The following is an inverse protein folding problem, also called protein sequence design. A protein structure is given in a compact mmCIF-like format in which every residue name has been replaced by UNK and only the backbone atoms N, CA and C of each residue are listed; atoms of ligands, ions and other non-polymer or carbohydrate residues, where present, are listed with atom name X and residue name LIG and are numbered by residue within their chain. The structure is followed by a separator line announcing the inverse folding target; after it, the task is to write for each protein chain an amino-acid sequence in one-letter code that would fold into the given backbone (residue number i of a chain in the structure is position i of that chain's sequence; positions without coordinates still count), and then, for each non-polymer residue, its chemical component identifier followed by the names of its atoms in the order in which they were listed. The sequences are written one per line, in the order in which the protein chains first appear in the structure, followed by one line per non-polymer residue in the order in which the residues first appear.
data_IF_871636637141
#
_entry.id   IF_871636637141
#
_cell.length_a   1.000
_cell.length_b   1.000
_cell.length_c   1.000
_cell.angle_alpha   90.00
_cell.angle_beta   90.00
_cell.angle_gamma   90.00
#
_symmetry.space_group_name_H-M   'P 1'
#
loop_
_entity.id
_entity.type
_entity.pdbx_description
1 polymer ?
#
# COMPACT_ATOMS: atom_id res chain seq x y z
N UNK A 1 -5.08 3.94 12.32
CA UNK A 1 -5.16 4.10 10.78
C UNK A 1 -4.25 4.72 10.53
N UNK A 2 -3.20 4.22 9.41
CA UNK A 2 -2.47 4.75 8.27
C UNK A 2 -2.73 4.96 7.04
N UNK A 3 -2.46 5.99 6.45
CA UNK A 3 -2.79 6.38 5.09
C UNK A 3 -1.65 6.78 4.22
N UNK A 4 -0.87 5.80 3.10
CA UNK A 4 0.13 5.69 2.28
C UNK A 4 -0.07 6.06 1.08
N UNK A 5 0.21 7.33 0.24
CA UNK A 5 -0.29 7.67 -0.92
C UNK A 5 1.02 8.40 -1.77
N UNK A 6 0.85 8.63 -3.18
CA UNK A 6 1.78 9.43 -3.08
C UNK A 6 3.05 10.44 -3.05
N UNK A 7 2.17 11.18 -2.42
CA UNK A 7 3.06 12.62 -1.31
C UNK A 7 3.04 11.69 -0.36
N UNK A 8 4.76 10.81 0.73
CA UNK A 8 5.09 10.21 1.28
C UNK A 8 4.35 11.74 2.23
N UNK A 9 4.47 11.16 3.76
CA UNK A 9 3.94 11.63 4.59
C UNK A 9 5.82 11.34 5.55
N UNK A 10 6.56 11.09 5.02
CA UNK A 10 8.09 11.26 5.83
C UNK A 10 8.48 12.21 5.88
N UNK A 11 9.30 12.51 6.82
CA UNK A 11 9.75 13.79 6.97
C UNK A 11 11.37 13.99 6.39
N UNK A 12 10.84 15.03 5.40
CA UNK A 12 12.31 15.71 4.37
C UNK A 12 13.35 15.96 5.22
N UNK A 13 14.66 15.79 4.90
CA UNK A 13 15.81 16.28 6.36
C UNK A 13 16.28 15.22 6.93
N UNK A 14 15.42 14.25 7.34
CA UNK A 14 16.10 13.36 8.18
C UNK A 14 16.16 11.60 7.61
N UNK A 15 16.62 10.66 8.59
CA UNK A 15 17.13 9.22 7.83
C UNK A 15 15.82 8.68 7.53
N UNK A 16 15.93 7.47 7.62
CA UNK A 16 15.13 6.38 8.02
C UNK A 16 14.68 6.16 8.82
N UNK A 17 15.69 5.87 9.77
CA UNK A 17 15.66 5.47 11.19
C UNK A 17 14.95 6.40 12.12
N UNK A 18 15.24 7.67 12.05
CA UNK A 18 14.90 8.83 12.22
C UNK A 18 13.11 9.02 12.21
N UNK A 19 12.70 9.07 10.92
CA UNK A 19 11.53 8.76 10.55
C UNK A 19 10.53 7.93 11.13
N UNK A 20 11.23 6.78 11.15
CA UNK A 20 10.40 5.58 12.17
C UNK A 20 10.08 5.83 13.35
N UNK A 21 11.30 6.16 14.03
CA UNK A 21 11.00 6.40 15.54
C UNK A 21 10.73 7.90 15.98
N UNK A 22 10.72 8.80 15.37
CA UNK A 22 10.38 10.14 15.87
C UNK A 22 8.51 10.17 16.20
N UNK A 23 8.07 9.74 15.87
CA UNK A 23 6.44 9.53 15.46
C UNK A 23 6.24 8.07 17.07
N UNK A 24 7.25 7.33 17.34
CA UNK A 24 6.39 6.74 18.21
C UNK A 24 6.23 6.71 19.72
N UNK A 25 6.71 8.48 20.23
CA UNK A 25 6.48 8.81 21.63
C UNK A 25 7.23 8.23 22.35
N UNK A 26 8.41 7.64 22.05
CA UNK A 26 9.19 6.73 22.97
C UNK A 26 10.56 7.58 23.48
N UNK A 27 10.85 8.34 24.06
CA UNK A 27 12.21 9.02 23.76
C UNK A 27 13.34 7.91 24.60
N UNK A 28 12.75 6.92 25.72
CA UNK A 28 13.43 5.63 26.29
C UNK A 28 13.74 4.85 25.74
N UNK A 29 13.14 4.23 24.81
CA UNK A 29 13.43 2.66 24.20
C UNK A 29 13.88 3.03 22.93
N UNK A 30 14.53 3.73 22.30
CA UNK A 30 15.23 3.73 21.36
C UNK A 30 16.50 2.56 20.70
N UNK A 31 17.23 2.35 21.71
CA UNK A 31 18.44 1.72 22.07
C UNK A 31 17.79 0.10 21.68
N UNK A 32 16.83 -0.03 22.14
CA UNK A 32 16.37 -1.28 22.52
C UNK A 32 15.79 -1.62 20.97
N UNK A 33 14.65 -0.77 20.45
CA UNK A 33 14.03 -0.70 19.77
C UNK A 33 15.08 -0.79 17.73
N UNK A 34 16.17 -0.16 18.00
CA UNK A 34 17.14 0.20 16.69
C UNK A 34 17.37 -1.35 16.51
N UNK A 35 17.54 -2.43 17.29
CA UNK A 35 17.96 -3.97 16.78
C UNK A 35 16.91 -4.76 16.58
N UNK A 36 15.75 -4.49 17.18
CA UNK A 36 14.61 -5.07 16.48
C UNK A 36 14.37 -4.58 14.92
N UNK A 37 14.00 -3.26 14.87
CA UNK A 37 14.33 -2.42 13.63
C UNK A 37 15.40 -2.69 12.75
N UNK A 38 15.92 -3.04 13.08
CA UNK A 38 17.01 -3.09 11.99
C UNK A 38 16.81 -4.68 11.96
N UNK A 39 16.41 -5.71 12.36
CA UNK A 39 15.58 -7.17 12.21
C UNK A 39 15.01 -7.10 11.00
N UNK A 40 14.12 -6.36 11.68
CA UNK A 40 12.53 -6.22 11.17
C UNK A 40 12.89 -5.71 9.45
N UNK A 41 13.76 -4.25 9.11
CA UNK A 41 14.18 -3.79 7.85
C UNK A 41 15.01 -4.95 7.03
N UNK A 42 16.01 -5.46 7.64
CA UNK A 42 16.52 -6.54 6.97
C UNK A 42 15.24 -8.22 6.70
N UNK A 43 14.67 -8.30 6.90
CA UNK A 43 13.49 -9.27 6.80
C UNK A 43 12.80 -8.74 5.60
N UNK A 44 12.52 -7.58 5.62
CA UNK A 44 11.83 -7.03 4.97
C UNK A 44 12.70 -6.93 3.26
N UNK A 45 13.76 -6.24 3.66
CA UNK A 45 14.79 -6.44 2.45
C UNK A 45 15.16 -7.16 1.59
N UNK A 46 15.75 -8.80 2.28
CA UNK A 46 15.25 -9.98 2.11
C UNK A 46 13.88 -9.88 1.56
N UNK A 47 13.45 -9.98 2.10
CA UNK A 47 11.89 -10.27 1.08
C UNK A 47 11.48 -9.52 0.24
N UNK A 48 11.55 -8.15 0.01
CA UNK A 48 11.48 -7.49 -1.20
C UNK A 48 12.20 -7.26 -2.25
N UNK A 49 13.83 -7.58 -1.63
CA UNK A 49 14.65 -7.07 -2.36
C UNK A 49 15.24 -5.96 -2.86
N UNK A 50 14.96 -5.15 -1.47
CA UNK A 50 15.68 -3.87 -0.71
C UNK A 50 16.11 -3.63 -0.09
N UNK A 51 17.19 -2.67 -0.78
CA UNK A 51 18.02 -2.50 1.03
C UNK A 51 17.93 -0.97 1.41
N UNK A 52 17.87 -0.79 2.45
CA UNK A 52 17.07 0.38 2.78
C UNK A 52 17.76 1.35 3.76
N UNK A 53 18.96 1.50 3.74
CA UNK A 53 19.99 1.75 5.22
C UNK A 53 19.11 2.48 6.24
N UNK A 54 19.10 2.09 7.46
CA UNK A 54 18.90 3.63 8.25
C UNK A 54 19.12 4.66 8.81
N UNK A 55 20.77 4.87 8.21
CA UNK A 55 21.27 6.59 8.65
C UNK A 55 20.75 6.86 6.51
N UNK A 56 20.20 6.74 5.90
CA UNK A 56 19.94 7.47 4.37
C UNK A 56 18.83 8.32 4.88
N UNK A 57 19.45 9.25 3.76
CA UNK A 57 18.33 10.53 4.00
C UNK A 57 16.46 9.65 3.01
N UNK A 58 15.67 10.46 3.70
CA UNK A 58 14.95 10.02 2.95
C UNK A 58 14.32 10.95 1.56
N UNK A 59 15.15 11.62 1.32
CA UNK A 59 14.97 12.54 0.03
C UNK A 59 15.41 11.49 -0.88
N UNK A 60 16.75 10.60 -0.87
CA UNK A 60 17.41 10.06 -1.39
C UNK A 60 16.91 8.62 -1.94
N UNK A 61 15.73 8.68 -1.26
CA UNK A 61 14.26 6.87 -1.43
C UNK A 61 13.79 7.54 -2.61
N UNK A 62 13.54 6.63 -3.62
CA UNK A 62 12.76 6.15 -4.41
C UNK A 62 11.55 6.33 -4.41
N UNK A 63 10.28 6.47 -4.41
CA UNK A 63 8.67 6.00 -4.51
C UNK A 63 8.81 4.74 -3.60
N UNK A 64 8.90 3.84 -4.29
CA UNK A 64 8.82 2.57 -4.09
C UNK A 64 9.87 2.76 -2.23
N UNK A 65 10.59 3.04 -2.45
CA UNK A 65 11.35 2.78 -0.74
C UNK A 65 10.91 3.73 0.10
N UNK A 66 10.53 4.50 -0.52
CA UNK A 66 9.09 5.39 0.63
C UNK A 66 8.23 4.44 1.21
N UNK A 67 7.68 4.00 0.43
CA UNK A 67 6.00 3.39 0.74
C UNK A 67 6.51 2.52 1.73
N UNK A 68 8.02 1.65 1.63
CA UNK A 68 8.28 0.66 2.53
C UNK A 68 8.33 0.95 3.92
N UNK A 69 9.20 2.12 3.90
CA UNK A 69 9.72 3.36 5.15
C UNK A 69 8.42 3.24 5.92
N UNK A 70 7.11 3.97 5.14
CA UNK A 70 5.80 3.99 5.68
C UNK A 70 5.01 3.00 6.53
N UNK A 71 5.22 1.80 5.41
CA UNK A 71 4.92 0.49 6.19
C UNK A 71 5.29 -0.16 7.25
N UNK A 72 6.70 0.25 7.33
CA UNK A 72 7.48 -0.24 8.33
C UNK A 72 6.88 0.77 9.70
N UNK A 73 6.80 1.98 8.91
CA UNK A 73 6.90 2.67 10.20
C UNK A 73 5.14 2.69 10.61
N UNK A 74 4.20 2.80 10.16
CA UNK A 74 3.10 2.09 10.18
C UNK A 74 3.09 0.86 11.31
N UNK A 75 3.92 -0.20 10.94
CA UNK A 75 3.87 -1.42 11.28
C UNK A 75 4.57 -1.10 12.99
N UNK A 76 5.68 -0.34 13.18
CA UNK A 76 6.21 0.03 14.53
C UNK A 76 5.37 1.35 15.38
N UNK A 77 4.05 1.69 14.58
CA UNK A 77 3.73 2.36 15.49
C UNK A 77 2.08 1.41 15.74
N UNK A 78 2.38 -0.06 15.50
CA UNK A 78 1.04 -0.46 16.18
C UNK A 78 -0.53 -0.20 15.18
N UNK A 79 0.00 0.34 13.51
CA UNK A 79 -1.11 0.41 13.03
C UNK A 79 -1.69 -0.87 12.68
N UNK A 80 -3.27 -0.91 13.29
CA UNK A 80 -3.37 -2.08 13.04
C UNK A 80 -4.26 -1.76 11.14
N UNK A 81 -4.07 -1.07 10.57
CA UNK A 81 -5.10 -0.71 9.47
C UNK A 81 -4.34 0.75 8.54
N UNK A 82 -3.57 -0.05 7.46
CA UNK A 82 -3.27 0.67 6.21
C UNK A 82 -4.13 1.25 5.23
N UNK A 83 -4.01 1.86 4.82
CA UNK A 83 -5.05 2.59 3.52
C UNK A 83 -3.94 2.73 2.48
N UNK A 84 -3.80 2.37 1.00
CA UNK A 84 -2.87 2.76 0.71
C UNK A 84 -3.75 3.61 -0.80
N UNK A 85 -3.41 4.44 -1.09
CA UNK A 85 -4.27 5.07 -2.20
C UNK A 85 -3.50 5.47 -3.64
N UNK A 86 -3.48 4.62 -4.55
CA UNK A 86 -3.39 4.86 -5.70
C UNK A 86 -2.29 4.98 -6.38
N UNK A 87 -1.46 4.16 -5.34
CA UNK A 87 0.01 4.04 -5.31
C UNK A 87 0.68 3.51 -6.34
N UNK A 88 0.58 2.36 -6.76
CA UNK A 88 1.03 1.73 -7.81
C UNK A 88 0.88 2.41 -9.13
N UNK A 89 0.11 3.33 -9.13
CA UNK A 89 -0.20 4.04 -10.63
C UNK A 89 1.30 4.79 -11.22
N UNK A 90 2.21 5.23 -9.87
CA UNK A 90 3.58 5.78 -9.84
C UNK A 90 4.65 4.92 -9.39
N UNK A 91 4.76 3.51 -9.65
CA UNK A 91 5.39 2.27 -9.48
C UNK A 91 5.44 1.94 -10.96
N UNK A 92 7.11 1.16 -10.94
CA UNK A 92 7.18 0.67 -11.86
C UNK A 92 7.27 -0.88 -11.79
N UNK A 93 6.49 -1.29 -13.13
CA UNK A 93 5.96 -3.18 -12.75
C UNK A 93 7.03 -3.92 -11.98
N UNK A 94 7.85 -3.95 -11.98
CA UNK A 94 8.78 -4.89 -11.08
C UNK A 94 8.61 -4.21 -9.81
N UNK A 95 8.55 -3.09 -8.96
CA UNK A 95 8.10 -2.36 -7.51
C UNK A 95 6.69 -2.71 -7.50
N UNK A 96 5.76 -2.82 -8.33
CA UNK A 96 4.54 -3.29 -7.84
C UNK A 96 4.44 -4.46 -6.93
N UNK A 97 5.10 -5.89 -7.60
CA UNK A 97 4.92 -7.16 -7.39
C UNK A 97 5.78 -7.00 -6.30
N UNK A 98 6.76 -6.13 -5.73
CA UNK A 98 7.50 -6.09 -4.54
C UNK A 98 6.47 -5.68 -3.38
N UNK A 99 5.84 -4.78 -3.66
CA UNK A 99 4.87 -3.63 -3.14
C UNK A 99 3.83 -5.37 -2.40
N UNK A 100 2.76 -5.87 -3.22
CA UNK A 100 1.78 -7.03 -3.58
C UNK A 100 2.64 -7.92 -2.04
N UNK A 101 3.83 -8.48 -2.42
CA UNK A 101 4.47 -8.98 -1.72
C UNK A 101 5.03 -8.25 -0.15
N UNK A 102 5.31 -6.85 -0.12
CA UNK A 102 5.31 -6.49 1.03
C UNK A 102 3.74 -6.62 2.14
N UNK A 103 2.62 -6.18 1.53
CA UNK A 103 1.02 -6.11 1.33
C UNK A 103 1.03 -7.67 2.36
N UNK A 104 1.26 -8.88 1.52
CA UNK A 104 0.94 -9.70 1.85
C UNK A 104 1.82 -10.30 3.61
N UNK A 105 3.12 -9.88 3.41
CA UNK A 105 3.97 -10.29 4.15
C UNK A 105 3.55 -9.61 5.67
N UNK A 106 2.96 -7.88 5.47
CA UNK A 106 2.43 -7.93 7.12
C UNK A 106 0.74 -7.80 7.13
N UNK A 107 0.31 -8.41 5.90
CA UNK A 107 -0.99 -9.01 6.30
C UNK A 107 -1.17 -10.30 6.64
N UNK A 108 0.25 -11.25 6.67
CA UNK A 108 0.17 -12.45 7.41
C UNK A 108 0.52 -12.61 9.07
N UNK A 109 0.78 -10.85 9.04
CA UNK A 109 1.10 -10.87 10.69
C UNK A 109 0.21 -10.11 11.31
N UNK A 110 -1.22 -9.62 11.04
CA UNK A 110 -2.22 -9.33 11.25
C UNK A 110 -2.93 -7.94 10.52
N UNK A 111 -1.91 -7.00 9.72
CA UNK A 111 -2.46 -5.77 9.81
C UNK A 111 -3.41 -6.21 7.85
N UNK A 112 -3.98 -5.13 8.65
CA UNK A 112 -5.38 -5.40 7.84
C UNK A 112 -5.27 -3.58 6.74
N UNK A 113 -5.42 -4.28 5.35
CA UNK A 113 -5.07 -3.08 4.41
C UNK A 113 -6.48 -3.00 3.81
N UNK A 114 -6.69 -2.00 3.09
CA UNK A 114 -7.05 -0.95 2.12
C UNK A 114 -6.59 -0.41 0.74
N UNK A 115 -6.74 -1.24 -0.44
CA UNK A 115 -6.08 -0.91 -1.33
C UNK A 115 -6.55 -0.35 -2.64
N UNK A 116 -6.75 0.92 -2.59
CA UNK A 116 -7.34 1.75 -3.87
C UNK A 116 -6.54 1.69 -4.84
N UNK A 117 -6.98 1.32 -5.91
CA UNK A 117 -6.55 1.25 -7.78
C UNK A 117 -7.59 1.43 -8.15
N UNK A 118 -6.60 1.85 -9.62
CA UNK A 118 -7.75 1.78 -10.97
C UNK A 118 -7.31 0.44 -11.87
N UNK A 119 -6.61 -0.16 -11.35
CA UNK A 119 -6.21 -1.66 -12.05
C UNK A 119 -7.07 -2.82 -11.54
N UNK A 120 -8.00 -2.98 -11.91
CA UNK A 120 -8.45 -4.34 -11.74
C UNK A 120 -7.96 -5.41 -11.64
N UNK A 121 -7.27 -5.85 -12.58
CA UNK A 121 -6.09 -7.08 -13.06
C UNK A 121 -5.42 -7.29 -11.71
N UNK A 122 -4.84 -5.70 -10.96
CA UNK A 122 -3.75 -5.79 -9.60
C UNK A 122 -4.31 -5.92 -8.49
N UNK A 123 -5.87 -6.02 -8.38
CA UNK A 123 -6.51 -6.27 -7.18
C UNK A 123 -7.25 -7.53 -7.02
N UNK A 124 -7.11 -8.28 -8.56
CA UNK A 124 -7.45 -9.99 -8.57
C UNK A 124 -6.31 -10.50 -7.68
N UNK A 125 -5.27 -10.40 -7.57
CA UNK A 125 -4.14 -11.03 -7.89
C UNK A 125 -4.01 -10.91 -5.53
N UNK A 126 -4.55 -10.13 -5.13
CA UNK A 126 -4.04 -9.41 -3.83
C UNK A 126 -4.98 -9.71 -2.89
N UNK A 127 -6.07 -9.03 -3.42
CA UNK A 127 -7.11 -8.88 -2.20
C UNK A 127 -7.93 -10.09 -2.19
N UNK A 128 -8.61 -10.19 -0.93
CA UNK A 128 -9.37 -11.14 -0.20
C UNK A 128 -11.01 -10.86 -0.56
N UNK A 129 -10.94 -9.73 -1.03
CA UNK A 129 -12.58 -8.91 -1.19
C UNK A 129 -12.42 -7.67 -2.38
N UNK A 130 -12.95 -7.19 -3.12
CA UNK A 130 -12.85 -6.10 -4.59
C UNK A 130 -14.66 -5.04 -4.02
N UNK A 131 -14.43 -4.12 -3.56
CA UNK A 131 -15.58 -3.43 -3.48
C UNK A 131 -15.47 -2.15 -5.00
N UNK A 132 -16.15 -2.33 -5.55
CA UNK A 132 -16.40 -1.15 -6.98
C UNK A 132 -16.94 -0.07 -6.50
N UNK A 133 -16.68 0.93 -6.88
CA UNK A 133 -17.21 2.47 -6.72
C UNK A 133 -17.61 3.41 -7.58
N UNK A 134 -18.77 3.87 -7.75
CA UNK A 134 -19.10 4.41 -8.68
C UNK A 134 -19.90 5.68 -8.08
N UNK A 135 -19.47 6.68 -8.44
CA UNK A 135 -20.13 8.10 -8.19
C UNK A 135 -20.45 8.12 -6.24
N UNK A 136 -19.60 8.00 -5.82
CA UNK A 136 -19.23 8.19 -4.67
C UNK A 136 -20.04 6.89 -3.69
N UNK A 137 -20.57 5.77 -4.29
CA UNK A 137 -21.53 4.90 -3.95
C UNK A 137 -20.73 3.79 -3.84
N UNK A 138 -20.89 2.33 -3.33
CA UNK A 138 -20.32 0.92 -3.29
C UNK A 138 -21.04 0.44 -4.09
N UNK A 139 -20.96 -0.15 -5.48
CA UNK A 139 -22.49 -0.23 -6.16
C UNK A 139 -22.08 -2.09 -6.25
N UNK A 140 -21.05 -2.56 -6.23
CA UNK A 140 -20.73 -4.51 -5.97
C UNK A 140 -19.47 -4.58 -5.25
N UNK A 141 -19.86 -5.84 -4.04
CA UNK A 141 -18.72 -6.17 -3.49
C UNK A 141 -18.90 -7.25 -3.96
N UNK A 142 -17.43 -7.97 -4.08
CA UNK A 142 -17.12 -9.41 -4.41
C UNK A 142 -16.10 -9.80 -3.30
N UNK A 143 -16.08 -11.25 -3.17
CA UNK A 143 -15.30 -11.98 -2.40
C UNK A 143 -14.34 -12.90 -3.45
N UNK A 144 -12.79 -12.65 -3.67
CA UNK A 144 -12.16 -13.44 -4.42
C UNK A 144 -11.68 -14.69 -3.96
N UNK A 145 -12.69 -15.51 -3.78
CA UNK A 145 -12.47 -16.99 -3.83
C UNK A 145 -12.46 -17.34 -4.93
N UNK A 146 -11.20 -18.44 -5.55
CA UNK A 146 -10.69 -19.03 -6.81
C UNK A 146 -11.48 -19.10 -7.21
N UNK A 147 -12.01 -18.57 -8.68
CA UNK A 147 -12.88 -18.73 -9.40
C UNK A 147 -14.36 -17.48 -10.10
N UNK A 148 -14.07 -16.63 -9.15
CA UNK A 148 -15.34 -15.55 -9.60
C UNK A 148 -14.47 -14.00 -10.30
N UNK A 149 -13.91 -14.05 -11.04
CA UNK A 149 -13.04 -12.94 -11.29
C UNK A 149 -14.03 -12.47 -12.68
N UNK A 150 -14.70 -13.01 -13.27
CA UNK A 150 -15.73 -13.00 -14.67
C UNK A 150 -17.00 -12.02 -14.20
N UNK A 151 -17.46 -11.68 -12.95
CA UNK A 151 -18.65 -11.19 -12.92
C UNK A 151 -18.16 -9.37 -13.08
N UNK A 152 -16.80 -9.36 -12.36
CA UNK A 152 -16.41 -7.73 -11.84
C UNK A 152 -15.91 -7.43 -13.23
N UNK A 153 -15.04 -8.64 -13.87
CA UNK A 153 -14.26 -7.69 -15.36
C UNK A 153 -15.29 -6.90 -16.28
N UNK A 154 -17.05 -7.70 -16.33
CA UNK A 154 -17.85 -7.68 -17.17
C UNK A 154 -18.98 -6.15 -16.79
N UNK A 155 -18.76 -6.32 -15.46
CA UNK A 155 -20.44 -5.19 -14.81
C UNK A 155 -18.93 -3.67 -15.12
N UNK A 156 -17.22 -4.12 -14.99
CA UNK A 156 -16.61 -2.61 -15.61
C UNK A 156 -16.38 -2.34 -16.96
N UNK A 157 -16.50 -2.87 -17.75
CA UNK A 157 -16.59 -3.47 -19.17
C UNK A 157 -18.13 -2.52 -19.37
N UNK A 158 -18.97 -2.96 -18.71
CA UNK A 158 -20.62 -2.07 -19.15
C UNK A 158 -20.20 -0.41 -18.86
N UNK A 159 -19.68 0.00 -17.17
CA UNK A 159 -19.72 0.95 -17.42
C UNK A 159 -18.51 2.11 -18.27
N UNK A 160 -17.31 1.21 -18.61
CA UNK A 160 -16.18 1.92 -19.66
C UNK A 160 -16.49 1.83 -20.90
N UNK A 161 -17.51 0.80 -21.67
CA UNK A 161 -17.84 0.47 -23.03
C UNK A 161 -18.95 1.68 -23.40
N UNK A 162 -19.21 2.99 -22.28
CA UNK A 162 -20.16 3.86 -22.91
C UNK A 162 -19.92 5.36 -22.98
N UNK A 163 -18.25 5.62 -23.08
CA UNK A 163 -18.56 7.02 -23.65
C UNK A 163 -16.90 6.74 -24.81
N UNK A 164 -17.44 6.99 -26.04
CA UNK A 164 -16.98 7.98 -27.09
C UNK A 164 -16.26 9.20 -26.29
N UNK A 165 -15.07 9.57 -26.34
CA UNK A 165 -14.52 11.21 -25.70
C UNK A 165 -14.57 11.22 -23.97
N UNK A 166 -13.37 11.20 -23.57
CA UNK A 166 -13.40 12.03 -22.28
C UNK A 166 -13.32 13.03 -22.08
N UNK A 167 -14.70 13.57 -20.67
CA UNK A 167 -14.29 14.77 -20.30
C UNK A 167 -13.15 15.23 -19.69
N UNK A 168 -12.76 15.98 -19.68
CA UNK A 168 -11.24 16.70 -18.62
C UNK A 168 -11.40 16.21 -17.71
N UNK A 169 -12.68 16.28 -16.56
CA UNK A 169 -12.74 16.27 -15.07
C UNK A 169 -13.25 14.67 -14.77
N UNK A 170 -12.65 13.65 -15.09
CA UNK A 170 -12.66 12.33 -14.50
C UNK A 170 -12.68 12.20 -13.09
N UNK A 171 -13.37 12.59 -12.39
CA UNK A 171 -13.49 12.00 -10.89
C UNK A 171 -13.16 10.62 -10.64
N UNK A 172 -11.90 10.52 -10.03
CA UNK A 172 -11.08 8.99 -10.06
C UNK A 172 -12.24 8.08 -9.68
N UNK A 173 -12.58 6.82 -10.71
CA UNK A 173 -13.14 5.65 -10.32
C UNK A 173 -12.36 4.64 -9.53
N UNK A 174 -12.35 4.31 -8.57
CA UNK A 174 -11.44 3.53 -8.09
C UNK A 174 -12.17 2.53 -7.16
N UNK A 175 -11.44 1.39 -7.51
CA UNK A 175 -11.74 -0.21 -6.67
C UNK A 175 -10.98 -0.18 -5.54
N UNK A 176 -11.65 -0.94 -4.21
CA UNK A 176 -10.98 -0.60 -3.07
C UNK A 176 -10.61 -2.10 -2.93
N UNK A 177 -10.24 -2.65 -2.07
CA UNK A 177 -9.64 -3.76 -1.97
C UNK A 177 -9.78 -3.90 -0.41
N UNK A 178 -10.22 -4.55 -0.04
CA UNK A 178 -10.48 -5.31 1.76
C UNK A 178 -9.24 -6.57 1.75
N UNK A 179 -8.55 -6.54 2.81
CA UNK A 179 -7.69 -7.74 2.97
C UNK A 179 -7.75 -7.46 4.50
N UNK A 180 -8.47 -8.44 5.18
CA UNK A 180 -8.69 -8.88 6.86
C UNK A 180 -8.51 -10.31 6.80
N UNK A 181 -7.42 -9.93 7.18
CA UNK A 181 -6.90 -11.30 7.51
C UNK A 181 -7.30 -11.68 9.43
#
# INVERSE_FOLDING_TARGET
IVVIEQKSHLVNGLTVGDNVFVLSGVERRWLLHTQSFRGRLQELEQAVGVDIPCNRQVEELSLFERCMVELLKAWESGARLVLLWNISHFLAGTDIGRLHYAIRHFASRGMAFIYISNSYEELCGLCDRIAVMYNGSVIKVQEMVSGGSEDIHALLQQFTGTTSSPPRSAMSRGSICLNLS
#
